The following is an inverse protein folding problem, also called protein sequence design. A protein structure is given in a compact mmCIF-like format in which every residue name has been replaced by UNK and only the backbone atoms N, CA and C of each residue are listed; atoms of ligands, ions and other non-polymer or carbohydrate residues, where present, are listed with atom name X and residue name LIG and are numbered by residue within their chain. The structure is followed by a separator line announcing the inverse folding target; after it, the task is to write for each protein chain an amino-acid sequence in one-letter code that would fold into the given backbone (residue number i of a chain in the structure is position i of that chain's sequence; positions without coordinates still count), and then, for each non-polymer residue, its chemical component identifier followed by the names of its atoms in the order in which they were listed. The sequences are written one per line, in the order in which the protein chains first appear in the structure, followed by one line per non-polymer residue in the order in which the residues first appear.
data_IF_535109696375
#
_entry.id   IF_535109696375
#
_cell.length_a   1.000
_cell.length_b   1.000
_cell.length_c   1.000
_cell.angle_alpha   90.00
_cell.angle_beta   90.00
_cell.angle_gamma   90.00
#
_symmetry.space_group_name_H-M   'P 1'
#
loop_
_entity.id
_entity.type
_entity.pdbx_description
1 polymer ?
#
# COMPACT_ATOMS: atom_id res chain seq x y z
N UNK A 1 -4.31 -6.27 -21.21
CA UNK A 1 -5.08 -6.61 -22.42
C UNK A 1 -4.78 -8.17 -22.47
N UNK A 2 -6.19 -8.66 -22.68
CA UNK A 2 -6.53 -10.07 -22.53
C UNK A 2 -6.43 -10.81 -23.84
N UNK A 3 -5.81 -12.23 -24.01
CA UNK A 3 -5.56 -12.55 -25.41
C UNK A 3 -4.98 -14.15 -25.11
N UNK A 4 -4.98 -14.96 -26.43
CA UNK A 4 -4.47 -16.38 -26.09
C UNK A 4 -2.85 -16.19 -26.14
N UNK A 5 -2.70 -17.14 -25.11
CA UNK A 5 -1.06 -16.92 -25.21
C UNK A 5 -0.02 -17.08 -26.76
N UNK A 6 -0.23 -17.68 -27.84
CA UNK A 6 0.38 -17.82 -28.99
C UNK A 6 0.12 -16.46 -30.01
N UNK A 7 -0.77 -15.23 -29.31
CA UNK A 7 -0.39 -13.98 -29.89
C UNK A 7 -0.11 -13.00 -29.35
N UNK A 8 0.61 -13.56 -27.73
CA UNK A 8 1.10 -12.55 -27.06
C UNK A 8 2.37 -11.64 -27.86
N UNK A 9 3.39 -12.09 -28.76
CA UNK A 9 4.41 -11.90 -29.21
C UNK A 9 3.90 -10.56 -30.18
N UNK A 10 3.19 -10.88 -31.16
CA UNK A 10 2.86 -10.35 -32.12
C UNK A 10 2.08 -8.58 -31.61
N UNK A 11 1.42 -9.08 -30.60
CA UNK A 11 0.50 -8.11 -30.00
C UNK A 11 1.54 -7.22 -29.68
N UNK A 12 2.87 -7.58 -28.23
CA UNK A 12 3.72 -6.96 -27.89
C UNK A 12 4.17 -6.23 -28.66
N UNK A 13 4.79 -6.67 -29.80
CA UNK A 13 5.79 -6.42 -30.98
C UNK A 13 4.80 -4.75 -31.40
N UNK A 14 3.57 -4.80 -32.00
CA UNK A 14 2.72 -4.38 -32.47
C UNK A 14 2.48 -2.95 -31.78
N UNK A 15 2.59 -3.16 -30.79
CA UNK A 15 2.02 -1.89 -29.56
C UNK A 15 3.42 -1.44 -29.37
N UNK A 16 4.41 -1.80 -29.37
CA UNK A 16 5.97 -1.03 -28.94
C UNK A 16 5.78 -0.21 -30.36
N UNK A 17 5.99 -0.94 -31.29
CA UNK A 17 5.97 0.16 -32.39
C UNK A 17 4.50 1.13 -32.69
N UNK A 18 3.20 1.05 -32.42
CA UNK A 18 2.58 2.58 -32.36
C UNK A 18 2.70 3.09 -31.12
N UNK A 19 3.40 2.63 -30.04
CA UNK A 19 3.67 3.51 -28.97
C UNK A 19 5.17 4.37 -28.97
N UNK A 20 5.59 4.03 -30.19
CA UNK A 20 7.38 4.53 -30.12
C UNK A 20 6.89 6.07 -30.20
N UNK A 21 6.16 6.86 -31.06
CA UNK A 21 5.87 7.74 -30.95
C UNK A 21 5.78 8.92 -29.89
N UNK A 22 5.12 8.03 -28.96
CA UNK A 22 4.06 8.36 -27.42
C UNK A 22 5.38 8.56 -26.37
N UNK A 23 6.77 7.74 -26.83
CA UNK A 23 7.38 7.66 -25.81
C UNK A 23 7.22 6.38 -24.98
N UNK A 24 6.41 5.39 -25.41
CA UNK A 24 5.97 4.01 -24.83
C UNK A 24 7.35 3.45 -24.54
N UNK A 25 7.34 2.89 -23.10
CA UNK A 25 8.85 2.20 -22.79
C UNK A 25 7.83 0.78 -21.90
N UNK A 26 8.88 -0.50 -22.20
CA UNK A 26 8.30 -1.71 -21.54
C UNK A 26 8.42 -1.17 -19.79
N UNK A 27 7.62 -1.43 -19.33
CA UNK A 27 7.91 -1.53 -17.39
C UNK A 27 7.58 -2.91 -17.20
N UNK A 28 8.89 -2.80 -15.99
CA UNK A 28 8.55 -3.98 -14.94
C UNK A 28 8.07 -4.10 -13.96
N UNK A 29 7.86 -5.27 -12.96
CA UNK A 29 7.73 -5.58 -11.96
C UNK A 29 7.86 -4.79 -10.80
N UNK A 30 8.90 -3.81 -11.01
CA UNK A 30 9.31 -2.70 -9.48
C UNK A 30 9.23 -1.69 -10.30
N UNK A 31 8.50 -1.36 -11.28
CA UNK A 31 7.73 -0.16 -11.65
C UNK A 31 6.42 -0.14 -10.97
N UNK A 32 5.79 -1.58 -11.37
CA UNK A 32 4.32 -1.70 -11.11
C UNK A 32 4.05 -1.39 -9.54
N UNK A 33 4.87 -2.23 -8.43
CA UNK A 33 4.88 -2.31 -7.29
C UNK A 33 5.23 -1.14 -6.73
N UNK A 34 5.81 0.23 -7.53
CA UNK A 34 6.29 1.55 -6.62
C UNK A 34 4.70 2.00 -7.05
N UNK A 35 4.66 2.01 -8.41
CA UNK A 35 3.22 2.93 -8.56
C UNK A 35 1.75 2.35 -8.08
N UNK A 36 1.70 1.20 -7.74
CA UNK A 36 0.49 0.58 -6.46
C UNK A 36 0.64 0.86 -5.15
N UNK A 37 1.84 1.33 -4.69
CA UNK A 37 2.59 1.50 -3.22
C UNK A 37 1.96 3.04 -3.53
N UNK A 38 2.15 3.87 -4.18
CA UNK A 38 2.09 5.20 -4.34
C UNK A 38 0.55 5.80 -4.50
N UNK A 39 -0.18 4.81 -5.05
CA UNK A 39 -1.73 4.69 -5.78
C UNK A 39 -2.22 4.62 -3.49
N UNK A 40 -1.27 3.86 -2.92
CA UNK A 40 -1.78 3.09 -1.75
C UNK A 40 -3.06 1.84 -2.13
N UNK A 41 -2.37 1.33 -3.02
CA UNK A 41 -3.32 0.06 -3.40
C UNK A 41 -2.82 -1.18 -2.50
N UNK A 42 -3.52 -2.06 -2.01
CA UNK A 42 -2.90 -3.37 -1.23
C UNK A 42 -2.66 -4.56 -2.93
N UNK A 43 -1.42 -4.96 -1.86
CA UNK A 43 -0.68 -5.95 -2.71
C UNK A 43 -1.16 -7.62 -1.78
N UNK A 44 -1.85 -8.66 -2.14
CA UNK A 44 -2.00 -9.66 -1.70
C UNK A 44 -0.87 -10.32 -1.33
N UNK A 45 -0.46 -10.81 -0.07
CA UNK A 45 0.87 -11.20 0.61
C UNK A 45 1.41 -10.16 1.52
N UNK A 46 1.01 -9.28 1.25
CA UNK A 46 1.80 -8.13 1.85
C UNK A 46 0.68 -7.28 2.68
N UNK A 47 -0.25 -6.52 2.34
CA UNK A 47 -1.58 -5.69 2.85
C UNK A 47 -2.63 -6.68 2.76
N UNK A 48 -2.94 -7.81 2.60
CA UNK A 48 -3.94 -8.56 2.46
C UNK A 48 -3.15 -10.01 2.62
N UNK A 49 -3.78 -10.94 3.27
CA UNK A 49 -3.57 -11.97 3.31
C UNK A 49 -4.49 -12.74 3.91
N UNK A 50 -4.71 -14.34 4.44
CA UNK A 50 -5.61 -15.23 5.18
C UNK A 50 -6.18 -14.30 6.63
N UNK A 51 -5.30 -13.79 7.52
CA UNK A 51 -4.86 -13.07 8.66
C UNK A 51 -5.24 -11.74 8.65
N UNK A 52 -5.97 -10.79 7.44
CA UNK A 52 -6.29 -9.74 7.69
C UNK A 52 -7.56 -9.71 7.14
N UNK A 53 -8.19 -8.74 7.52
CA UNK A 53 -9.56 -8.28 7.18
C UNK A 53 -10.01 -6.76 6.06
N UNK A 54 -10.42 -7.13 5.14
CA UNK A 54 -11.42 -5.41 4.44
C UNK A 54 -11.23 -4.56 5.42
N UNK A 55 -11.73 -4.78 6.73
CA UNK A 55 -11.95 -3.69 7.82
C UNK A 55 -10.70 -3.46 8.12
N UNK A 56 -9.78 -3.68 8.74
CA UNK A 56 -8.39 -3.61 9.03
C UNK A 56 -7.64 -3.06 7.59
N UNK A 57 -8.05 -3.32 6.71
CA UNK A 57 -7.39 -2.96 5.23
C UNK A 57 -8.22 -1.41 5.15
N UNK A 58 -9.02 -0.71 5.53
CA UNK A 58 -9.47 0.03 4.77
C UNK A 58 -10.60 -0.07 3.38
N UNK A 59 -10.72 -1.10 3.35
CA UNK A 59 -11.41 -1.42 1.89
C UNK A 59 -13.10 -1.55 2.03
N UNK A 60 -13.70 -1.56 3.09
CA UNK A 60 -14.84 -1.83 3.01
C UNK A 60 -15.96 -1.30 2.02
N UNK A 61 -15.40 -0.32 1.29
CA UNK A 61 -15.81 0.08 -0.17
C UNK A 61 -16.30 -1.15 -0.90
N UNK A 62 -15.15 -2.26 -0.94
CA UNK A 62 -15.89 -3.37 -1.80
C UNK A 62 -16.37 -4.07 -1.16
N UNK A 63 -16.94 -4.13 0.05
CA UNK A 63 -17.63 -5.00 0.48
C UNK A 63 -19.07 -4.50 0.71
N UNK A 64 -20.15 -5.01 -0.24
CA UNK A 64 -21.32 -5.12 -0.40
C UNK A 64 -22.41 -6.14 0.60
N UNK A 65 -22.74 -5.38 1.59
CA UNK A 65 -23.64 -5.67 2.36
C UNK A 65 -25.21 -6.17 1.95
N UNK A 66 -25.02 -5.08 1.54
CA UNK A 66 -26.57 -5.47 0.61
C UNK A 66 -27.16 -6.48 0.15
N UNK A 67 -25.68 -7.61 -0.51
CA UNK A 67 -26.04 -8.50 -1.54
C UNK A 67 -26.57 -9.80 -1.20
N UNK A 68 -26.74 -9.79 0.08
CA UNK A 68 -27.35 -11.35 1.16
C UNK A 68 -26.02 -11.61 1.44
N UNK A 69 -26.38 -13.06 1.86
CA UNK A 69 -25.34 -14.07 2.38
C UNK A 69 -24.04 -14.21 1.75
N UNK A 70 -22.50 -14.02 2.06
CA UNK A 70 -21.98 -14.76 1.72
C UNK A 70 -20.35 -14.87 2.64
N UNK A 71 -19.61 -15.65 2.15
CA UNK A 71 -18.46 -15.99 3.19
C UNK A 71 -18.09 -14.96 3.98
N UNK A 72 -18.35 -15.15 5.47
CA UNK A 72 -17.12 -13.80 5.72
C UNK A 72 -18.13 -13.01 6.85
N UNK A 73 -19.46 -12.89 6.22
CA UNK A 73 -20.52 -11.37 6.15
C UNK A 73 -20.56 -11.08 7.61
N UNK A 74 -20.80 -12.11 8.57
CA UNK A 74 -20.70 -12.30 9.94
C UNK A 74 -20.06 -11.68 10.87
N UNK A 75 -18.55 -12.12 10.24
CA UNK A 75 -17.37 -11.63 11.11
C UNK A 75 -17.05 -10.18 10.28
N UNK A 76 -17.45 -9.93 9.66
CA UNK A 76 -17.12 -8.49 9.06
C UNK A 76 -17.92 -7.30 9.39
N UNK A 77 -19.36 -7.78 10.06
CA UNK A 77 -20.53 -7.18 10.75
C UNK A 77 -19.88 -6.89 12.16
N UNK A 78 -19.51 -7.81 12.51
CA UNK A 78 -19.24 -7.87 14.24
C UNK A 78 -17.89 -7.14 14.23
N UNK A 79 -16.94 -7.26 13.59
CA UNK A 79 -15.74 -6.23 13.22
C UNK A 79 -15.83 -5.21 13.11
N UNK A 80 -17.21 -4.53 12.40
CA UNK A 80 -17.43 -3.27 11.73
C UNK A 80 -17.95 -2.52 12.87
N UNK A 81 -18.78 -3.23 13.90
CA UNK A 81 -19.88 -2.64 15.26
C UNK A 81 -18.54 -2.75 15.89
N UNK A 82 -17.68 -3.67 16.17
CA UNK A 82 -16.36 -3.29 17.15
C UNK A 82 -15.71 -2.09 16.94
N UNK A 83 -15.77 -2.06 16.17
CA UNK A 83 -14.37 -1.61 15.36
C UNK A 83 -13.15 -2.60 15.46
N UNK A 84 -12.07 -1.75 14.63
CA UNK A 84 -10.75 -2.92 14.40
C UNK A 84 -9.43 -2.48 15.55
N UNK A 85 -9.15 -3.96 16.10
CA UNK A 85 -7.94 -3.64 16.68
C UNK A 85 -7.06 -2.91 15.99
N UNK A 86 -6.36 -2.97 15.41
CA UNK A 86 -5.55 -2.51 14.07
C UNK A 86 -6.16 -1.75 12.93
N UNK A 87 -4.96 -0.65 12.26
CA UNK A 87 -5.53 -0.81 10.61
C UNK A 87 -4.48 -0.58 9.88
N UNK A 88 -4.42 -0.54 8.90
CA UNK A 88 -3.73 -0.55 7.20
C UNK A 88 -3.26 1.05 6.88
N UNK A 89 -2.38 1.45 7.50
CA UNK A 89 -2.06 3.18 7.35
C UNK A 89 -0.58 3.02 6.02
N UNK A 90 -0.88 4.55 5.46
CA UNK A 90 0.38 5.31 4.57
C UNK A 90 1.70 5.87 5.69
N UNK A 91 2.20 5.77 5.52
CA UNK A 91 3.26 6.84 6.20
C UNK A 91 4.72 7.39 4.73
N UNK A 92 4.94 8.36 5.40
CA UNK A 92 6.11 9.24 4.81
C UNK A 92 7.01 9.09 5.83
N UNK A 93 8.32 9.11 5.34
CA UNK A 93 9.75 9.38 6.01
C UNK A 93 9.64 10.86 5.55
N UNK A 94 10.83 11.24 7.14
CA UNK A 94 10.53 12.66 7.10
C UNK A 94 11.58 12.68 6.27
N UNK A 95 12.92 12.02 6.11
CA UNK A 95 13.91 12.12 5.66
C UNK A 95 14.37 11.08 4.45
N UNK A 96 14.95 10.97 3.44
CA UNK A 96 16.16 10.23 2.69
C UNK A 96 17.12 9.47 3.30
N UNK A 97 17.71 10.50 4.13
CA UNK A 97 18.79 9.93 4.83
C UNK A 97 18.85 8.46 6.08
N UNK A 98 17.27 8.67 6.57
CA UNK A 98 16.99 7.46 7.76
C UNK A 98 16.84 6.05 7.01
N UNK A 99 16.77 6.14 5.42
CA UNK A 99 16.42 4.94 4.92
C UNK A 99 15.37 4.63 4.19
N UNK A 100 15.01 3.26 3.73
CA UNK A 100 13.86 3.04 2.62
C UNK A 100 13.28 2.32 3.71
N UNK A 101 11.67 1.90 3.68
CA UNK A 101 11.54 1.34 5.07
C UNK A 101 11.49 0.10 3.73
N UNK A 102 10.82 -1.49 4.22
CA UNK A 102 11.44 -2.77 4.14
C UNK A 102 9.68 -3.36 4.95
N UNK A 103 8.96 -4.55 4.08
CA UNK A 103 8.54 -5.14 4.55
C UNK A 103 8.85 -5.70 5.93
N UNK A 104 8.25 -6.05 7.08
CA UNK A 104 8.39 -6.98 8.46
C UNK A 104 9.36 -5.84 9.45
N UNK A 105 9.78 -4.55 8.80
CA UNK A 105 10.11 -3.49 9.45
C UNK A 105 9.13 -3.20 10.64
N UNK A 106 9.75 -3.10 12.37
CA UNK A 106 9.10 -2.98 13.48
C UNK A 106 8.38 -0.79 12.94
N UNK A 107 7.17 -0.75 13.63
CA UNK A 107 6.50 0.73 13.62
C UNK A 107 6.49 0.98 15.59
N UNK A 108 7.01 1.39 15.52
CA UNK A 108 7.44 2.65 17.28
C UNK A 108 6.79 3.57 17.18
N UNK A 109 5.50 4.11 18.54
CA UNK A 109 5.55 5.40 19.15
C UNK A 109 5.77 5.17 20.58
N UNK A 110 6.31 6.38 20.68
CA UNK A 110 6.89 6.65 22.53
C UNK A 110 7.53 5.45 22.78
N UNK A 111 8.59 4.55 22.58
CA UNK A 111 9.32 3.13 22.76
C UNK A 111 8.58 2.19 22.44
N UNK A 112 7.62 1.98 22.36
CA UNK A 112 6.56 1.02 22.18
C UNK A 112 6.75 0.65 21.00
N UNK A 113 6.81 -0.97 20.51
CA UNK A 113 6.28 -1.54 19.16
C UNK A 113 4.61 -1.43 19.06
N UNK A 114 3.91 -0.60 18.11
CA UNK A 114 2.51 -0.38 17.57
C UNK A 114 2.23 -1.07 16.29
N UNK A 115 3.51 -1.30 15.71
CA UNK A 115 2.73 -2.02 14.25
C UNK A 115 3.97 -2.48 13.60
N UNK A 116 3.55 -2.82 12.24
CA UNK A 116 4.57 -3.43 10.99
C UNK A 116 4.36 -2.94 10.08
N UNK A 117 5.45 -3.03 9.02
CA UNK A 117 5.53 -2.56 7.76
C UNK A 117 5.61 -3.72 6.58
N UNK A 118 4.23 -3.26 6.13
CA UNK A 118 4.31 -4.32 4.94
C UNK A 118 4.38 -4.08 3.69
N UNK A 119 4.75 -2.85 3.32
CA UNK A 119 5.16 -2.46 2.11
C UNK A 119 5.87 -1.02 2.06
N UNK A 120 7.28 -0.84 1.43
CA UNK A 120 8.16 0.38 1.34
C UNK A 120 9.06 0.15 0.07
N UNK A 121 9.11 1.74 -0.17
CA UNK A 121 10.08 1.82 -1.10
C UNK A 121 10.17 3.43 -1.48
N UNK A 122 11.21 3.40 -2.29
CA UNK A 122 11.55 5.14 -2.36
C UNK A 122 10.56 5.45 -3.46
N UNK A 123 9.77 7.00 -3.57
CA UNK A 123 9.22 7.32 -4.35
C UNK A 123 9.70 8.16 -5.34
N UNK A 124 9.96 8.13 -6.86
CA UNK A 124 10.66 9.36 -7.21
C UNK A 124 10.17 10.44 -7.95
N UNK A 125 8.24 10.24 -7.85
CA UNK A 125 7.68 11.35 -7.89
C UNK A 125 7.46 11.94 -6.73
N UNK A 126 7.58 11.58 -5.86
CA UNK A 126 7.45 12.43 -4.32
C UNK A 126 8.63 12.36 -3.72
N UNK A 127 9.82 11.78 -4.16
CA UNK A 127 10.92 12.31 -4.04
C UNK A 127 11.40 12.12 -2.56
N UNK A 128 10.89 10.80 -2.15
CA UNK A 128 10.43 10.51 -0.52
C UNK A 128 10.52 9.13 -0.35
N UNK A 129 11.14 8.17 0.33
CA UNK A 129 10.50 6.87 1.31
C UNK A 129 9.38 7.13 1.51
N UNK A 130 8.24 6.23 1.15
CA UNK A 130 7.03 5.96 1.50
C UNK A 130 7.03 4.52 1.97
N UNK A 131 6.05 3.94 2.41
CA UNK A 131 5.43 2.89 3.19
C UNK A 131 4.01 2.83 3.67
N UNK A 132 3.49 1.51 3.75
CA UNK A 132 2.03 0.82 3.85
C UNK A 132 2.32 0.40 5.50
N UNK A 133 1.59 0.10 6.31
CA UNK A 133 2.00 -1.16 7.37
C UNK A 133 0.97 -1.00 8.25
N UNK A 134 0.25 -2.10 9.11
CA UNK A 134 -0.38 -2.01 10.17
C UNK A 134 -0.16 -1.73 11.91
N UNK A 135 -0.88 -0.52 12.22
CA UNK A 135 -0.33 -0.06 13.38
C UNK A 135 -1.44 -0.45 14.24
N UNK A 136 -1.67 -0.97 15.60
CA UNK A 136 -3.03 -0.42 16.30
C UNK A 136 -3.41 0.56 16.21
N UNK A 137 -5.22 0.23 16.33
CA UNK A 137 -6.18 1.28 15.52
C UNK A 137 -6.19 2.67 16.27
N UNK A 138 -5.70 3.24 17.42
CA UNK A 138 -5.40 3.95 18.31
C UNK A 138 -4.13 4.98 18.29
N UNK A 139 -3.55 4.82 16.75
CA UNK A 139 -2.47 4.82 15.83
C UNK A 139 -2.87 5.43 14.97
N UNK A 140 -3.36 4.93 14.09
CA UNK A 140 -3.93 5.16 12.85
C UNK A 140 -4.76 6.95 12.34
N UNK A 141 -3.93 7.71 12.94
CA UNK A 141 -4.61 9.49 12.73
C UNK A 141 -3.39 9.60 11.58
N UNK A 142 -3.76 10.24 10.54
CA UNK A 142 -3.30 11.18 9.59
C UNK A 142 -2.80 12.26 10.34
N UNK A 143 -1.08 12.58 10.22
CA UNK A 143 -0.53 13.49 11.00
C UNK A 143 0.38 13.36 12.55
N UNK A 144 0.05 11.37 12.78
CA UNK A 144 1.07 11.39 14.18
C UNK A 144 2.28 10.75 13.32
N UNK A 145 3.52 11.31 14.51
CA UNK A 145 4.70 11.08 13.92
C UNK A 145 5.02 9.69 14.65
N UNK A 146 5.87 8.36 14.08
CA UNK A 146 5.79 7.28 14.21
C UNK A 146 7.25 7.28 14.11
N UNK A 147 7.64 5.98 14.35
CA UNK A 147 9.64 5.53 13.89
C UNK A 147 9.36 4.44 13.39
N UNK A 148 9.96 3.84 12.55
CA UNK A 148 10.31 2.89 11.69
C UNK A 148 11.93 2.24 11.93
N UNK A 149 11.73 1.08 12.51
CA UNK A 149 13.04 0.79 12.70
C UNK A 149 13.61 0.65 11.73
N UNK A 150 14.69 0.89 10.86
CA UNK A 150 15.10 0.40 9.68
C UNK A 150 16.77 -0.05 10.01
N UNK A 151 16.66 -1.29 10.54
CA UNK A 151 17.61 -2.14 11.06
C UNK A 151 18.55 -1.43 12.01
N UNK A 152 17.80 -1.35 13.18
CA UNK A 152 18.55 -0.90 14.22
C UNK A 152 18.55 0.45 14.34
N UNK A 153 18.21 1.63 13.08
CA UNK A 153 17.93 2.43 13.02
C UNK A 153 16.53 3.08 13.48
N UNK A 154 16.35 3.79 14.29
CA UNK A 154 15.15 4.48 14.59
C UNK A 154 14.65 5.93 13.12
N UNK A 155 13.98 5.66 12.33
CA UNK A 155 13.58 6.59 11.08
C UNK A 155 12.24 7.07 11.41
N UNK A 156 12.47 8.74 11.29
CA UNK A 156 11.43 9.22 11.72
C UNK A 156 9.83 9.12 10.63
N UNK A 157 8.54 9.03 10.50
CA UNK A 157 8.10 8.77 9.62
C UNK A 157 6.66 9.61 10.20
N UNK A 158 5.65 9.94 8.94
CA UNK A 158 4.67 10.93 9.52
C UNK A 158 3.87 10.24 8.60
N UNK A 159 2.34 9.18 9.71
CA UNK A 159 1.37 8.68 9.05
C UNK A 159 0.63 9.95 7.86
N UNK A 160 0.08 9.36 7.13
CA UNK A 160 -0.59 10.25 6.08
C UNK A 160 -1.89 9.33 5.56
N UNK A 161 -2.70 9.74 4.94
CA UNK A 161 -3.67 9.35 4.12
C UNK A 161 -3.05 9.44 2.76
N UNK A 162 -3.92 8.39 2.15
CA UNK A 162 -3.49 7.52 0.79
C UNK A 162 -4.26 7.93 -0.49
N UNK A 163 -4.36 7.79 -1.34
CA UNK A 163 -3.19 8.24 -2.20
C UNK A 163 -2.06 9.22 -1.86
N UNK A 164 -0.70 8.44 -1.46
CA UNK A 164 0.56 9.53 -1.61
C UNK A 164 0.60 10.19 -2.98
N UNK A 165 0.51 9.75 -4.31
CA UNK A 165 0.34 10.31 -4.93
C UNK A 165 -0.99 10.78 -5.42
N UNK A 166 -0.94 11.95 -5.63
CA UNK A 166 -2.41 12.95 -6.19
C UNK A 166 -2.28 13.40 -7.40
N UNK A 167 -3.09 13.12 -8.37
CA UNK A 167 -2.97 13.54 -9.69
C UNK A 167 -3.56 15.22 -9.53
N UNK A 168 -2.51 15.63 -9.88
CA UNK A 168 -3.12 17.43 -10.01
C UNK A 168 -3.40 17.81 -11.33
N UNK A 169 -4.83 18.17 -10.95
CA UNK A 169 -5.40 18.30 -12.34
C UNK A 169 -4.41 19.21 -13.20
N UNK A 170 -3.98 19.22 -14.49
CA UNK A 170 -3.45 20.72 -15.39
C UNK A 170 -4.75 20.50 -16.08
#
# INVERSE_FOLDING_TARGET
IWMPGPKAAELWDSLMEAGEFNGLVPAGLSARDLLRLEMGFPLYGHELNDRTTPVEAGLLRGVSFKKGEFVGRSALEAQTAAAPSRALVGFEMLSVEQGIPREGYSIHSNGSTIGTVTSGNLSPTLRKPIGMGYVAAKYSKPGMEVWIDIRGKAGLANIVTMPFYKKVNR
#
